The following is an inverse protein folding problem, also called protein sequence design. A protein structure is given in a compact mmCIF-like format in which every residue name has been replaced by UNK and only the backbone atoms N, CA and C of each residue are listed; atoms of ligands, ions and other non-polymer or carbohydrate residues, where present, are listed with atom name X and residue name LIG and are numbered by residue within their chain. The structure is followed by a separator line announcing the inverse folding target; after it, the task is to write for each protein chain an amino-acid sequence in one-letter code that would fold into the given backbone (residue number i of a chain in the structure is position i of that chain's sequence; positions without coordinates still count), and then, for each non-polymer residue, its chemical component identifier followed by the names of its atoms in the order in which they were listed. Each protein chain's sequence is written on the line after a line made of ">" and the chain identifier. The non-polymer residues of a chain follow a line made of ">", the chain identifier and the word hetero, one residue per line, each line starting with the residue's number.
data_IF_152267412894
#
_entry.id   IF_152267412894
#
_cell.length_a   1.000
_cell.length_b   1.000
_cell.length_c   1.000
_cell.angle_alpha   90.00
_cell.angle_beta   90.00
_cell.angle_gamma   90.00
#
_symmetry.space_group_name_H-M   'P 1'
#
loop_
_entity.id
_entity.type
_entity.pdbx_description
1 polymer ?
#
# COMPACT_ATOMS: atom_id res chain seq x y z
N UNK A 1 -3.99 5.82 -56.52
CA UNK A 1 -4.67 5.56 -55.61
C UNK A 1 -4.09 5.12 -54.05
N UNK A 2 -3.31 6.14 -53.64
CA UNK A 2 -2.41 6.10 -52.16
C UNK A 2 -3.27 5.67 -50.91
N UNK A 3 -3.29 4.41 -50.65
CA UNK A 3 -4.19 3.86 -49.32
C UNK A 3 -3.44 4.58 -47.84
N UNK A 4 -3.79 5.80 -48.00
CA UNK A 4 -3.87 6.75 -46.15
C UNK A 4 -4.84 5.63 -45.07
N UNK A 5 -3.97 4.78 -44.94
CA UNK A 5 -4.23 4.72 -43.55
C UNK A 5 -3.75 5.19 -42.04
N UNK A 6 -4.46 6.36 -41.66
CA UNK A 6 -3.66 7.24 -40.50
C UNK A 6 -4.55 6.04 -39.56
N UNK A 7 -3.35 5.11 -39.05
CA UNK A 7 -3.58 4.35 -37.52
C UNK A 7 -3.83 5.57 -36.47
N UNK A 8 -4.74 5.67 -36.10
CA UNK A 8 -4.68 6.59 -34.78
C UNK A 8 -4.27 6.19 -33.70
N UNK A 9 -3.16 6.50 -32.97
CA UNK A 9 -2.06 6.04 -32.08
C UNK A 9 -3.34 6.05 -30.85
N UNK A 10 -3.83 5.39 -30.19
CA UNK A 10 -4.46 4.72 -29.23
C UNK A 10 -4.09 5.59 -27.97
N UNK A 11 -4.03 6.66 -27.86
CA UNK A 11 -3.31 7.30 -25.89
C UNK A 11 -3.83 6.82 -24.88
N UNK A 12 -2.82 5.54 -24.77
CA UNK A 12 -3.34 5.02 -23.21
C UNK A 12 -2.95 6.16 -21.91
N UNK A 13 -4.04 6.51 -22.25
CA UNK A 13 -4.33 7.86 -20.61
C UNK A 13 -3.70 7.03 -19.34
N UNK A 14 -2.05 7.49 -19.00
CA UNK A 14 -1.49 6.63 -18.07
C UNK A 14 -1.92 7.69 -16.51
N UNK A 15 -2.88 6.17 -15.94
CA UNK A 15 -3.41 6.83 -15.07
C UNK A 15 -2.31 6.03 -13.90
N UNK A 16 -1.39 7.16 -13.13
CA UNK A 16 -1.05 6.25 -12.06
C UNK A 16 -1.74 5.83 -10.95
N UNK A 17 -1.07 4.61 -10.33
CA UNK A 17 -1.78 3.65 -9.79
C UNK A 17 -0.83 3.91 -8.27
N UNK A 18 -1.77 4.91 -7.70
CA UNK A 18 -1.51 4.94 -5.94
C UNK A 18 -2.33 4.05 -5.38
N UNK A 19 -1.55 3.31 -4.05
CA UNK A 19 -2.18 2.77 -3.03
C UNK A 19 -1.61 2.84 -1.67
N UNK A 20 -2.27 2.89 -0.57
CA UNK A 20 -2.03 3.03 0.77
C UNK A 20 -1.96 1.46 1.20
N UNK A 21 -1.16 1.29 2.56
CA UNK A 21 -1.16 0.40 3.43
C UNK A 21 -1.09 0.57 4.52
N UNK A 22 -1.79 0.12 5.81
CA UNK A 22 -1.79 0.78 7.27
C UNK A 22 -0.97 -0.40 7.62
N UNK A 23 -0.58 -0.22 8.46
CA UNK A 23 0.53 -0.55 9.58
C UNK A 23 -0.33 -0.81 11.28
N UNK A 24 -1.35 -1.37 11.58
CA UNK A 24 -1.84 -1.25 13.14
C UNK A 24 -0.86 -2.36 13.50
N UNK A 25 -1.09 -2.31 15.31
CA UNK A 25 -0.21 -2.85 15.81
C UNK A 25 -0.80 -2.84 17.00
N UNK A 26 -1.11 -3.83 17.96
CA UNK A 26 -1.68 -3.95 19.20
C UNK A 26 -0.76 -3.74 20.45
N UNK A 27 -0.88 -3.75 21.37
CA UNK A 27 -0.36 -3.36 23.06
C UNK A 27 0.10 -5.18 23.23
N UNK A 28 0.49 -6.12 22.21
CA UNK A 28 1.26 -7.29 22.13
C UNK A 28 2.29 -7.30 21.01
N UNK A 29 2.72 -5.73 20.37
CA UNK A 29 3.57 -5.39 19.33
C UNK A 29 3.00 -6.73 17.81
N UNK A 30 1.85 -7.20 18.20
CA UNK A 30 1.37 -7.57 16.52
C UNK A 30 0.91 -6.96 15.80
N UNK A 31 1.10 -7.10 14.65
CA UNK A 31 0.80 -6.50 13.41
C UNK A 31 -0.80 -7.39 13.09
N UNK A 32 -1.80 -6.33 12.37
CA UNK A 32 -3.05 -6.68 12.06
C UNK A 32 -2.65 -7.02 10.39
N UNK A 33 -3.14 -8.23 9.79
CA UNK A 33 -3.54 -8.61 8.47
C UNK A 33 -4.54 -9.04 8.11
N UNK A 34 -4.91 -8.37 6.43
CA UNK A 34 -5.80 -8.98 5.99
C UNK A 34 -5.63 -10.17 5.31
N UNK A 35 -6.37 -11.15 4.94
CA UNK A 35 -6.25 -12.25 4.00
C UNK A 35 -7.17 -11.66 2.60
N UNK A 36 -6.41 -11.95 1.71
CA UNK A 36 -7.19 -11.60 0.43
C UNK A 36 -7.30 -13.04 -0.43
N UNK A 37 -8.23 -12.89 -1.28
CA UNK A 37 -8.39 -14.32 -2.34
C UNK A 37 -7.81 -13.76 -3.75
N UNK A 38 -6.86 -14.67 -4.28
CA UNK A 38 -6.90 -14.45 -5.94
C UNK A 38 -7.17 -15.67 -6.58
N UNK A 39 -8.72 -16.11 -7.11
CA UNK A 39 -8.20 -17.30 -7.64
C UNK A 39 -8.48 -18.32 -6.78
N UNK A 40 -7.80 -19.16 -6.64
CA UNK A 40 -7.33 -20.29 -5.42
C UNK A 40 -6.37 -19.85 -4.43
N UNK A 41 -6.20 -19.12 -4.74
CA UNK A 41 -4.95 -18.57 -3.65
C UNK A 41 -5.43 -17.44 -2.88
N UNK A 42 -5.05 -17.88 -1.01
CA UNK A 42 -4.90 -17.05 -0.30
C UNK A 42 -3.97 -16.59 0.34
N UNK A 43 -3.47 -15.12 0.02
CA UNK A 43 -2.64 -14.38 0.87
C UNK A 43 -2.87 -13.57 2.19
N UNK A 44 -1.92 -13.42 3.20
CA UNK A 44 -2.12 -12.14 3.90
C UNK A 44 -1.54 -10.80 3.62
N UNK A 45 -2.26 -9.43 4.04
CA UNK A 45 -1.25 -8.39 3.32
C UNK A 45 -1.85 -7.50 4.51
N UNK A 46 -0.99 -6.28 4.54
CA UNK A 46 -1.52 -4.96 5.19
C UNK A 46 -2.72 -4.58 5.15
N UNK A 47 -3.53 -4.31 5.65
CA UNK A 47 -4.80 -3.41 5.11
C UNK A 47 -4.71 -2.67 4.35
N UNK A 48 -5.63 -1.93 3.06
CA UNK A 48 -5.56 -0.88 2.59
C UNK A 48 -5.78 -1.34 1.23
N UNK A 49 -5.78 0.02 0.26
CA UNK A 49 -6.11 -0.31 -1.14
C UNK A 49 -5.64 0.44 -2.08
N UNK A 50 -6.48 0.90 -3.21
CA UNK A 50 -6.53 2.07 -4.26
C UNK A 50 -6.96 3.54 -3.64
N UNK A 51 -6.18 4.22 -4.34
CA UNK A 51 -6.70 5.74 -3.83
C UNK A 51 -7.66 5.53 -5.13
N UNK A 52 -9.19 6.23 -4.65
CA UNK A 52 -9.94 6.60 -5.75
C UNK A 52 -9.82 8.01 -6.33
N UNK A 53 -10.30 8.32 -7.08
CA UNK A 53 -10.58 10.13 -7.55
C UNK A 53 -10.94 11.06 -6.86
N UNK A 54 -10.06 11.75 -6.50
CA UNK A 54 -10.58 13.12 -5.62
C UNK A 54 -10.33 13.03 -4.10
N UNK A 55 -9.43 11.47 -3.65
CA UNK A 55 -8.95 11.12 -2.62
C UNK A 55 -7.58 11.34 -2.17
N UNK A 56 -7.30 11.54 -1.07
CA UNK A 56 -6.11 11.75 -0.43
C UNK A 56 -5.54 10.40 0.26
N UNK A 57 -3.80 10.32 0.39
CA UNK A 57 -3.67 9.29 1.04
C UNK A 57 -4.37 8.92 2.62
N UNK A 58 -4.58 9.98 3.49
CA UNK A 58 -4.99 9.48 4.55
C UNK A 58 -6.98 9.50 4.48
N UNK A 59 -7.43 9.86 4.20
CA UNK A 59 -8.91 9.61 3.92
C UNK A 59 -9.31 7.90 2.80
N UNK A 60 -8.19 7.67 1.99
CA UNK A 60 -8.20 6.36 1.46
C UNK A 60 -7.46 5.22 2.45
N UNK A 61 -6.74 5.51 3.61
CA UNK A 61 -6.20 4.39 4.35
C UNK A 61 -7.60 4.18 5.87
N UNK A 62 -8.08 5.89 5.85
CA UNK A 62 -9.25 5.38 6.71
C UNK A 62 -10.74 4.35 5.84
N UNK A 63 -10.62 4.70 4.90
CA UNK A 63 -12.27 4.57 4.13
C UNK A 63 -11.47 2.26 4.00
N UNK A 64 -10.13 2.28 3.14
CA UNK A 64 -9.78 0.84 3.19
C UNK A 64 -10.04 0.19 4.19
N UNK A 65 -9.67 0.65 5.21
CA UNK A 65 -9.52 0.06 7.16
C UNK A 65 -10.93 -0.18 7.32
N UNK A 66 -11.44 0.63 7.19
CA UNK A 66 -12.84 0.40 7.92
C UNK A 66 -13.62 -0.45 6.85
N UNK A 67 -13.47 -0.51 5.50
CA UNK A 67 -13.89 -1.56 4.63
C UNK A 67 -13.93 -2.93 5.12
N UNK A 68 -12.66 -3.34 5.25
CA UNK A 68 -11.74 -4.79 5.45
C UNK A 68 -11.86 -4.99 6.75
N UNK A 69 -11.90 -4.03 7.76
CA UNK A 69 -11.54 -4.62 9.34
C UNK A 69 -13.04 -4.13 9.80
N UNK A 70 -13.88 -3.11 9.89
CA UNK A 70 -14.49 -2.63 10.65
C UNK A 70 -14.28 -1.59 11.21
N UNK A 71 -12.90 -1.20 11.59
CA UNK A 71 -12.62 -0.62 13.00
C UNK A 71 -12.24 0.72 11.84
N UNK A 72 -12.85 1.38 13.35
CA UNK A 72 -12.77 3.23 13.18
C UNK A 72 -11.60 3.25 13.69
N UNK A 73 -10.54 4.66 13.15
CA UNK A 73 -8.75 4.89 13.54
C UNK A 73 -9.05 6.16 13.31
N UNK A 74 -8.47 6.68 14.49
CA UNK A 74 -7.56 8.10 14.34
C UNK A 74 -6.28 8.38 14.19
N UNK A 75 -5.70 8.56 12.85
CA UNK A 75 -4.39 8.97 13.09
C UNK A 75 -3.05 9.10 14.34
N UNK A 76 -3.11 8.04 15.16
CA UNK A 76 -2.10 8.55 16.73
C UNK A 76 -1.23 8.48 16.52
N UNK A 77 -0.33 7.84 15.88
CA UNK A 77 1.03 7.65 16.19
C UNK A 77 2.09 8.24 15.04
N UNK A 78 3.37 8.77 15.30
CA UNK A 78 4.39 9.29 14.66
C UNK A 78 5.25 7.96 14.76
N UNK A 79 5.63 7.94 13.12
CA UNK A 79 6.56 6.85 12.64
C UNK A 79 7.35 6.33 13.30
N UNK A 80 8.13 7.60 14.11
CA UNK A 80 9.38 6.57 15.16
C UNK A 80 8.79 5.24 15.84
N UNK A 81 7.74 5.12 16.19
CA UNK A 81 6.91 4.18 16.90
C UNK A 81 7.18 2.84 15.93
N UNK A 82 7.01 2.96 14.36
CA UNK A 82 6.97 1.96 13.34
C UNK A 82 8.68 1.23 14.35
N UNK A 83 9.86 1.29 14.68
CA UNK A 83 10.66 0.99 14.98
C UNK A 83 10.70 -0.22 16.24
N UNK A 84 9.33 -0.17 16.59
CA UNK A 84 8.82 -0.95 17.73
C UNK A 84 8.16 -2.18 17.36
N UNK A 85 8.01 -2.67 16.47
CA UNK A 85 7.19 -3.10 15.56
C UNK A 85 7.93 -4.27 14.65
N UNK A 86 7.97 -5.75 14.87
CA UNK A 86 8.62 -6.43 13.89
C UNK A 86 7.50 -6.58 12.33
N UNK A 87 7.60 -6.26 11.70
CA UNK A 87 7.35 -6.50 10.38
C UNK A 87 8.22 -7.65 9.85
N UNK A 88 7.75 -8.57 9.33
CA UNK A 88 8.45 -9.70 8.76
C UNK A 88 8.67 -9.57 7.22
N UNK A 89 9.46 -9.63 6.51
CA UNK A 89 10.99 -10.08 6.82
C UNK A 89 11.20 -8.72 7.84
N UNK A 90 12.56 -8.29 8.91
CA UNK A 90 12.56 -7.31 9.36
C UNK A 90 12.60 -6.11 8.78
N UNK A 91 11.63 -5.23 7.95
CA UNK A 91 12.07 -4.26 7.05
C UNK A 91 11.28 -2.82 7.70
N UNK A 92 11.18 -2.99 9.13
CA UNK A 92 10.87 -1.54 10.00
C UNK A 92 11.86 -0.73 9.78
N UNK A 93 13.53 -1.13 9.92
CA UNK A 93 14.15 0.27 9.76
C UNK A 93 14.94 0.37 8.27
N UNK A 94 14.35 0.03 7.37
CA UNK A 94 14.65 0.35 5.88
C UNK A 94 13.24 1.21 5.51
N UNK A 95 12.30 0.51 6.67
CA UNK A 95 11.22 2.13 6.00
C UNK A 95 11.48 3.19 6.79
N UNK A 96 11.89 3.14 7.87
CA UNK A 96 12.23 4.56 8.69
C UNK A 96 13.46 5.13 8.10
N UNK A 97 14.20 4.25 7.58
CA UNK A 97 15.27 5.31 6.97
C UNK A 97 14.64 5.64 5.35
N UNK A 98 13.99 4.84 4.56
CA UNK A 98 13.40 5.98 3.38
C UNK A 98 12.53 6.61 3.72
N UNK A 99 11.58 6.85 4.97
CA UNK A 99 10.79 8.06 5.37
C UNK A 99 11.54 9.19 5.22
N UNK A 100 12.37 9.02 6.33
CA UNK A 100 13.51 10.07 6.68
C UNK A 100 14.50 10.60 5.46
N UNK A 101 14.64 10.26 4.92
CA UNK A 101 15.32 9.91 3.22
C UNK A 101 14.40 10.93 2.32
N UNK A 102 13.15 10.34 2.01
CA UNK A 102 12.11 10.97 1.51
C UNK A 102 12.34 10.14 0.10
N UNK A 103 12.57 8.72 0.47
CA UNK A 103 11.96 7.79 -0.69
C UNK A 103 13.02 7.93 -2.10
N UNK A 104 14.11 8.86 -1.70
CA UNK A 104 15.10 8.78 -3.17
C UNK A 104 15.36 7.51 -3.65
N UNK A 105 15.47 6.75 -3.30
CA UNK A 105 15.90 5.11 -3.75
C UNK A 105 14.82 4.52 -3.90
N UNK A 106 14.33 3.72 -4.70
CA UNK A 106 13.38 2.50 -4.14
C UNK A 106 14.49 1.42 -4.24
N UNK A 107 14.14 0.60 -3.34
CA UNK A 107 14.56 -0.59 -2.79
C UNK A 107 13.55 -1.61 -2.70
N UNK A 108 13.83 -2.12 -3.46
CA UNK A 108 12.77 -3.26 -3.67
C UNK A 108 12.85 -4.55 -2.37
N UNK A 109 11.75 -4.33 -1.55
CA UNK A 109 11.76 -5.20 -0.56
C UNK A 109 11.91 -6.74 -0.17
N UNK A 110 11.07 -6.92 -1.65
CA UNK A 110 11.32 -8.62 -2.00
C UNK A 110 9.62 -8.90 -2.10
N UNK A 111 9.49 -9.80 -2.49
CA UNK A 111 8.21 -10.67 -2.38
C UNK A 111 7.77 -11.34 -0.86
N UNK A 112 7.54 -10.82 -0.47
CA UNK A 112 6.68 -11.84 1.10
C UNK A 112 5.89 -12.40 0.33
N UNK A 113 4.99 -13.71 0.98
CA UNK A 113 4.23 -14.94 0.37
C UNK A 113 5.33 -15.55 -0.40
N UNK A 114 5.54 -16.90 0.52
CA UNK A 114 5.64 -17.85 -0.12
C UNK A 114 4.83 -19.31 0.34
#
# INVERSE_FOLDING_TARGET
>A
MINNKSQGKKTHSYRPNFRVSVIIVNDKEEILLVQHKKGQRYYWVLPGGRIEYGENFASCAVRELKEETNLDIRFGKPIHELAKVTLYPPVADQIIEAYQNGFKEMKYLGNLWV
#
